data_IF_263597810606
#
_entry.id   IF_263597810606
#
_cell.length_a   1.000
_cell.length_b   1.000
_cell.length_c   1.000
_cell.angle_alpha   90.00
_cell.angle_beta   90.00
_cell.angle_gamma   90.00
#
_symmetry.space_group_name_H-M   'P 1'
#
loop_
_entity.id
_entity.type
_entity.pdbx_description
1 polymer ?
#
# COMPACT_ATOMS: atom_id res chain seq x y z
N UNK A 1 -4.02 3.75 -12.19
CA UNK A 1 -2.69 3.42 -11.66
C UNK A 1 -2.62 3.66 -10.31
N UNK A 2 -2.24 4.52 -9.77
CA UNK A 2 -1.82 5.26 -8.54
C UNK A 2 -3.39 5.05 -7.49
N UNK A 3 -4.82 4.91 -8.08
CA UNK A 3 -5.46 4.92 -7.12
C UNK A 3 -5.87 3.22 -7.16
N UNK A 4 -5.65 2.53 -7.89
CA UNK A 4 -5.53 0.66 -7.97
C UNK A 4 -5.12 0.09 -6.64
N UNK A 5 -3.30 1.18 -6.81
CA UNK A 5 -2.73 0.70 -5.78
C UNK A 5 -2.81 0.72 -4.62
N UNK A 6 -3.17 2.60 -4.14
CA UNK A 6 -4.13 2.08 -2.83
C UNK A 6 -4.97 1.34 -2.51
N UNK A 7 -5.98 1.05 -3.33
CA UNK A 7 -6.95 0.09 -3.34
C UNK A 7 -6.67 -1.30 -2.74
N UNK A 8 -6.03 -1.81 -3.70
CA UNK A 8 -5.23 -2.88 -2.96
C UNK A 8 -4.31 -2.76 -1.60
N UNK A 9 -3.28 -2.08 -1.22
CA UNK A 9 -2.83 -2.13 -0.22
C UNK A 9 -3.91 -1.55 1.37
N UNK A 10 -4.54 -0.77 0.50
CA UNK A 10 -5.92 -0.63 1.79
C UNK A 10 -6.51 -2.47 2.26
N UNK A 11 -7.11 -2.67 1.08
CA UNK A 11 -7.97 -3.85 1.03
C UNK A 11 -6.90 -5.14 1.74
N UNK A 12 -5.45 -5.01 1.37
CA UNK A 12 -4.49 -6.31 2.04
C UNK A 12 -4.41 -6.05 3.35
N UNK A 13 -4.12 -4.88 4.12
CA UNK A 13 -3.97 -4.78 5.16
C UNK A 13 -5.03 -5.29 5.95
N UNK A 14 -6.28 -4.43 5.75
CA UNK A 14 -7.82 -5.07 6.07
C UNK A 14 -8.02 -6.56 6.66
N UNK A 15 -7.69 -7.26 5.17
CA UNK A 15 -8.10 -8.59 5.07
C UNK A 15 -6.65 -9.35 6.05
N UNK A 16 -5.69 -8.38 6.26
CA UNK A 16 -4.55 -9.15 7.02
C UNK A 16 -4.73 -8.70 8.68
N UNK A 17 -5.40 -7.62 8.99
CA UNK A 17 -6.09 -7.60 10.02
C UNK A 17 -7.40 -8.76 10.57
N UNK A 18 -8.20 -9.27 10.11
CA UNK A 18 -9.50 -9.94 10.25
C UNK A 18 -8.78 -11.47 10.36
N UNK A 19 -7.76 -11.31 9.71
CA UNK A 19 -6.80 -12.50 9.78
C UNK A 19 -6.12 -13.34 11.18
N UNK A 20 -5.19 -11.31 11.08
CA UNK A 20 -4.76 -12.12 12.85
C UNK A 20 -5.63 -11.91 13.92
N UNK A 21 -6.95 -11.05 13.91
CA UNK A 21 -8.02 -11.03 14.81
C UNK A 21 -8.11 -12.63 15.50
N UNK A 22 -8.64 -13.01 13.84
CA UNK A 22 -9.80 -14.64 13.97
C UNK A 22 -8.56 -15.25 14.36
N UNK A 23 -7.29 -15.26 13.95
CA UNK A 23 -6.49 -16.20 14.56
C UNK A 23 -6.29 -16.50 16.27
N UNK A 24 -6.40 -15.33 16.53
CA UNK A 24 -6.33 -15.01 18.42
C UNK A 24 -8.13 -15.90 18.97
N UNK A 25 -9.07 -15.61 18.31
CA UNK A 25 -10.64 -15.98 18.72
C UNK A 25 -11.16 -16.74 18.28
N UNK A 26 -10.61 -17.81 17.16
CA UNK A 26 -10.85 -19.21 16.80
C UNK A 26 -10.19 -19.76 16.15
N UNK A 27 -10.20 -21.66 15.95
CA UNK A 27 -9.26 -22.50 15.30
C UNK A 27 -9.63 -22.13 14.33
N UNK A 28 -10.66 -21.84 13.36
CA UNK A 28 -10.42 -22.37 12.26
C UNK A 28 -9.07 -22.10 11.11
N UNK A 29 -8.67 -22.94 10.09
CA UNK A 29 -7.85 -23.04 9.68
C UNK A 29 -7.18 -22.13 9.16
N UNK A 30 -7.81 -21.17 8.36
CA UNK A 30 -7.87 -19.91 7.52
C UNK A 30 -7.46 -19.08 8.28
N UNK A 31 -7.74 -19.34 9.35
CA UNK A 31 -7.28 -17.87 10.55
C UNK A 31 -5.74 -17.76 10.88
N UNK A 32 -5.81 -19.28 11.64
CA UNK A 32 -4.23 -19.78 12.03
C UNK A 32 -3.05 -20.06 10.65
N UNK A 33 -3.16 -20.02 9.46
CA UNK A 33 -2.54 -19.78 8.65
C UNK A 33 -1.49 -18.53 8.40
N UNK A 34 -0.31 -18.97 9.05
CA UNK A 34 0.43 -18.00 9.13
C UNK A 34 1.33 -17.26 7.58
N UNK A 35 1.22 -18.10 6.51
CA UNK A 35 1.84 -17.97 5.54
C UNK A 35 0.80 -16.82 4.74
N UNK A 36 -0.48 -17.50 4.63
CA UNK A 36 -1.65 -16.72 4.21
C UNK A 36 -1.38 -15.13 4.33
N UNK A 37 -1.49 -14.90 6.23
CA UNK A 37 -1.59 -13.70 6.67
C UNK A 37 -0.21 -13.10 6.15
N UNK A 38 1.10 -13.83 6.01
CA UNK A 38 1.83 -12.67 5.84
C UNK A 38 2.30 -13.06 4.47
N UNK A 39 1.52 -13.09 3.49
CA UNK A 39 1.71 -12.99 1.58
C UNK A 39 0.56 -11.52 2.36
N UNK A 40 -0.25 -11.04 2.53
CA UNK A 40 -0.75 -10.17 2.59
C UNK A 40 -0.52 -8.95 3.44
N UNK A 41 0.69 -9.45 4.00
CA UNK A 41 1.34 -7.92 4.60
C UNK A 41 2.62 -7.81 3.21
N UNK A 42 3.23 -8.65 3.12
CA UNK A 42 4.12 -8.44 1.66
C UNK A 42 3.03 -7.45 0.64
N UNK A 43 2.23 -8.48 0.08
CA UNK A 43 1.43 -7.43 -1.19
C UNK A 43 1.30 -5.62 -0.05
N UNK A 44 0.79 -5.46 0.87
CA UNK A 44 0.57 -3.95 1.65
C UNK A 44 1.85 -3.12 1.45
N UNK A 45 3.08 -4.01 1.71
CA UNK A 45 4.36 -3.66 1.71
C UNK A 45 4.62 -3.33 0.15
N UNK A 46 4.73 -3.93 -0.63
CA UNK A 46 5.38 -3.53 -2.29
C UNK A 46 3.99 -2.60 -2.84
N UNK A 47 2.69 -2.86 -2.51
CA UNK A 47 1.93 -2.20 -3.31
C UNK A 47 2.02 -0.63 -2.59
N UNK A 48 2.46 -0.54 -1.60
CA UNK A 48 2.34 0.82 -0.69
C UNK A 48 3.87 1.47 -1.31
N UNK A 49 4.78 0.92 -1.35
CA UNK A 49 6.04 1.32 -1.84
C UNK A 49 5.82 1.77 -3.10
N UNK A 50 5.38 1.04 -4.28
CA UNK A 50 4.86 1.22 -5.59
C UNK A 50 4.33 2.59 -5.52
N UNK A 51 3.01 3.17 -4.83
CA UNK A 51 2.92 3.81 -4.52
C UNK A 51 3.29 5.58 -4.56
N UNK A 52 3.56 4.79 -2.99
CA UNK A 52 4.92 6.01 -3.28
C UNK A 52 5.51 6.33 -3.95
N UNK A 53 6.47 5.52 -4.74
CA UNK A 53 7.78 5.93 -5.51
C UNK A 53 6.79 6.94 -6.53
N UNK A 54 5.49 6.21 -7.44
CA UNK A 54 4.62 7.31 -8.31
C UNK A 54 4.46 8.61 -7.72
N UNK A 55 4.05 8.68 -6.39
CA UNK A 55 3.77 9.86 -5.90
C UNK A 55 5.21 11.35 -5.47
N UNK A 56 5.79 10.36 -5.07
CA UNK A 56 7.03 11.00 -5.28
C UNK A 56 7.58 11.86 -6.35
N UNK A 57 7.36 10.76 -7.47
CA UNK A 57 8.14 11.41 -8.85
C UNK A 57 6.79 12.60 -9.27
N UNK A 58 5.52 13.02 -9.37
CA UNK A 58 4.51 12.83 -9.67
C UNK A 58 4.83 14.55 -9.09
N UNK A 59 5.19 14.13 -7.58
CA UNK A 59 5.57 15.78 -6.50
C UNK A 59 6.87 16.33 -7.36
N UNK A 60 7.88 15.89 -7.81
CA UNK A 60 9.25 15.95 -8.35
C UNK A 60 8.66 16.82 -9.33
N UNK A 61 8.32 15.89 -10.26
CA UNK A 61 7.74 16.80 -11.76
C UNK A 61 7.13 18.64 -11.62
N UNK A 62 6.15 18.31 -10.63
CA UNK A 62 5.18 19.52 -9.96
C UNK A 62 6.62 20.61 -9.73
N UNK A 63 6.90 20.58 -9.00
CA UNK A 63 8.25 21.08 -8.37
C UNK A 63 8.95 21.76 -9.21
N UNK A 64 9.58 20.60 -10.49
CA UNK A 64 10.12 21.27 -11.41
C UNK A 64 9.76 22.20 -12.64
N UNK A 65 8.20 22.05 -12.56
CA UNK A 65 7.61 22.94 -13.36
C UNK A 65 7.04 24.42 -12.96
N UNK A 66 6.94 24.56 -11.51
CA UNK A 66 6.64 25.20 -10.73
C UNK A 66 8.16 26.28 -10.52
N UNK A 67 9.54 25.82 -10.52
CA UNK A 67 10.39 26.06 -10.35
C UNK A 67 10.53 27.20 -11.49
N UNK A 68 10.50 26.19 -12.98
CA UNK A 68 10.64 27.01 -14.17
C UNK A 68 9.49 27.86 -14.51
N UNK A 69 8.58 27.73 -13.79
CA UNK A 69 7.94 29.09 -14.12
C UNK A 69 7.95 30.67 -13.51
N UNK A 70 8.27 30.27 -12.26
CA UNK A 70 9.26 31.06 -10.83
C UNK A 70 10.43 31.73 -11.94
N UNK A 71 11.42 31.33 -12.25
CA UNK A 71 12.26 31.74 -13.32
C UNK A 71 12.28 32.05 -14.52
N UNK A 72 10.98 32.53 -15.23
CA UNK A 72 10.86 33.14 -16.32
C UNK A 72 10.04 34.45 -16.07
N UNK A 73 9.62 34.81 -14.68
CA UNK A 73 9.42 35.99 -14.45
C UNK A 73 10.58 36.72 -13.64
#
# INVERSE_FOLDING_TARGET
MKRILRIISVFSILIFLILFIGSRITKIEIFNNVDLRNIFVLIYLITSLYYYKIDSKEKNAEIQKLKTKLKKQ
#
